data_IF_309178344641
#
_entry.id   IF_309178344641
#
_cell.length_a   1.000
_cell.length_b   1.000
_cell.length_c   1.000
_cell.angle_alpha   90.00
_cell.angle_beta   90.00
_cell.angle_gamma   90.00
#
_symmetry.space_group_name_H-M   'P 1'
#
loop_
_entity.id
_entity.type
_entity.pdbx_description
1 polymer ?
#
# COMPACT_ATOMS: atom_id res chain seq x y z
N UNK A 1 -7.89 17.71 -6.31
CA UNK A 1 -7.29 17.15 -5.56
C UNK A 1 -6.17 16.28 -5.89
N UNK A 2 -5.07 15.69 -5.59
CA UNK A 2 -4.01 15.62 -6.67
C UNK A 2 -4.28 13.83 -6.63
N UNK A 3 -3.94 13.56 -7.63
CA UNK A 3 -4.04 12.25 -7.86
C UNK A 3 -3.70 11.06 -7.50
N UNK A 4 -3.93 10.09 -6.95
CA UNK A 4 -3.58 9.04 -5.77
C UNK A 4 -2.42 8.47 -6.48
N UNK A 5 -1.16 7.82 -6.00
CA UNK A 5 -0.53 7.11 -6.11
C UNK A 5 -0.06 5.70 -5.67
N UNK A 6 -0.12 4.80 -6.98
CA UNK A 6 -0.05 3.27 -6.46
C UNK A 6 1.51 2.51 -6.78
N UNK A 7 1.92 2.45 -5.49
CA UNK A 7 3.56 1.71 -6.25
C UNK A 7 3.06 0.06 -6.22
N UNK A 8 3.32 -0.86 -7.39
CA UNK A 8 2.83 -2.17 -7.44
C UNK A 8 4.32 -2.37 -7.25
N UNK A 9 4.63 -3.31 -6.27
CA UNK A 9 5.39 -4.34 -5.83
C UNK A 9 5.88 -5.75 -5.94
N UNK A 10 5.85 -6.35 -7.00
CA UNK A 10 6.07 -7.52 -7.43
C UNK A 10 7.58 -7.79 -8.33
N UNK A 11 8.38 -8.58 -7.87
CA UNK A 11 8.82 -9.39 -9.02
C UNK A 11 8.77 -10.17 -9.94
N UNK A 12 7.56 -10.28 -10.52
CA UNK A 12 7.18 -10.97 -11.28
C UNK A 12 6.20 -10.16 -12.49
N UNK A 13 6.93 -9.75 -13.56
CA UNK A 13 6.44 -8.98 -14.58
C UNK A 13 4.99 -9.24 -15.06
N UNK A 14 4.60 -10.48 -15.34
CA UNK A 14 3.27 -11.20 -15.93
C UNK A 14 1.80 -10.44 -14.82
N UNK A 15 2.63 -10.58 -13.72
CA UNK A 15 1.53 -9.95 -12.35
C UNK A 15 1.46 -8.74 -12.33
N UNK A 16 2.68 -8.04 -12.56
CA UNK A 16 2.59 -6.39 -12.79
C UNK A 16 2.26 -5.91 -13.68
N UNK A 17 2.00 -6.16 -14.85
CA UNK A 17 1.07 -6.00 -15.87
C UNK A 17 -0.55 -6.24 -15.52
N UNK A 18 -0.70 -7.47 -15.06
CA UNK A 18 -2.07 -7.97 -14.63
C UNK A 18 -2.63 -6.60 -13.75
N UNK A 19 -1.86 -6.46 -12.67
CA UNK A 19 -2.04 -5.43 -11.73
C UNK A 19 -2.54 -3.56 -12.28
N UNK A 20 -1.47 -3.80 -13.25
CA UNK A 20 -1.20 -2.58 -14.44
C UNK A 20 -2.43 -2.28 -14.66
N UNK A 21 -3.27 -3.25 -15.33
CA UNK A 21 -4.30 -3.64 -16.43
C UNK A 21 -5.67 -3.27 -15.70
N UNK A 22 -5.35 -3.96 -14.38
CA UNK A 22 -6.96 -3.85 -13.33
C UNK A 22 -6.84 -2.19 -13.06
N UNK A 23 -5.85 -1.22 -12.36
CA UNK A 23 -5.42 -0.45 -12.59
C UNK A 23 -6.33 0.82 -13.03
N UNK A 24 -6.21 0.19 -14.57
CA UNK A 24 -6.73 0.97 -16.35
C UNK A 24 -8.18 2.08 -16.10
N UNK A 25 -9.14 1.10 -14.89
CA UNK A 25 -10.08 2.20 -14.54
C UNK A 25 -10.13 2.45 -12.65
N UNK A 26 -9.05 3.03 -12.41
CA UNK A 26 -8.94 3.81 -11.36
C UNK A 26 -8.08 4.56 -12.01
N UNK A 27 -8.59 5.94 -11.63
CA UNK A 27 -7.54 7.20 -11.69
C UNK A 27 -6.25 7.16 -10.95
N UNK A 28 -5.26 7.08 -11.19
CA UNK A 28 -3.75 6.74 -10.24
C UNK A 28 -3.33 7.15 -10.85
N UNK A 29 -1.99 7.40 -10.24
CA UNK A 29 -0.35 7.72 -10.85
C UNK A 29 0.20 6.02 -10.52
N UNK A 30 0.88 5.63 -11.36
CA UNK A 30 1.70 4.36 -10.98
C UNK A 30 2.98 4.04 -11.11
N UNK A 31 3.90 3.41 -9.78
CA UNK A 31 4.77 3.05 -10.37
C UNK A 31 5.28 1.49 -10.09
N UNK A 32 6.25 1.19 -10.08
CA UNK A 32 6.94 -0.44 -10.13
C UNK A 32 8.11 -0.51 -9.81
N UNK A 33 7.84 -1.54 -8.48
CA UNK A 33 8.98 -1.90 -7.98
C UNK A 33 9.04 -3.38 -8.33
N UNK A 34 10.30 -3.76 -8.27
CA UNK A 34 10.68 -5.28 -8.47
C UNK A 34 11.15 -5.87 -7.47
N UNK A 35 11.74 -5.44 -6.47
CA UNK A 35 12.08 -6.42 -5.29
C UNK A 35 11.84 -5.44 -3.82
N UNK A 36 12.04 -6.10 -2.48
CA UNK A 36 12.04 -5.52 -1.34
C UNK A 36 12.88 -4.07 -1.10
N UNK A 37 13.57 -4.22 -1.33
CA UNK A 37 14.96 -2.64 -1.53
C UNK A 37 14.17 -1.78 -2.31
N UNK A 38 14.08 -2.15 -3.84
CA UNK A 38 13.61 -1.42 -4.49
C UNK A 38 12.26 -0.67 -4.15
N UNK A 39 11.74 -1.29 -3.55
CA UNK A 39 10.06 -0.45 -3.12
C UNK A 39 10.63 0.31 -1.78
N UNK A 40 11.10 0.23 -0.67
CA UNK A 40 11.61 0.84 0.00
C UNK A 40 12.20 1.98 -0.56
N UNK A 41 13.08 1.84 -1.50
CA UNK A 41 13.82 3.35 -2.02
C UNK A 41 12.78 3.80 -3.15
N UNK A 42 11.60 3.01 -3.64
CA UNK A 42 10.81 4.10 -4.54
C UNK A 42 9.57 4.75 -3.33
N UNK A 43 9.52 4.33 -2.04
CA UNK A 43 8.62 5.25 -1.30
C UNK A 43 9.23 6.11 -1.12
N UNK A 44 10.47 6.43 -0.91
CA UNK A 44 11.03 7.77 -0.74
C UNK A 44 11.01 8.42 -1.64
N UNK A 45 10.75 8.18 -2.97
CA UNK A 45 11.21 8.97 -4.14
C UNK A 45 9.51 9.70 -4.67
N UNK A 46 8.75 8.31 -4.85
CA UNK A 46 7.20 8.23 -5.29
C UNK A 46 6.54 8.77 -3.98
N UNK A 47 6.60 8.21 -2.82
CA UNK A 47 5.68 8.96 -1.98
C UNK A 47 4.28 8.57 -2.39
N UNK A 48 3.94 6.79 -2.38
CA UNK A 48 2.56 6.53 -2.85
C UNK A 48 2.17 6.44 -1.53
N UNK A 49 0.60 6.85 -1.83
CA UNK A 49 -0.62 6.50 -0.75
C UNK A 49 -0.75 5.28 -0.48
N UNK A 50 -1.00 4.17 -1.61
CA UNK A 50 -1.29 2.94 -1.34
C UNK A 50 0.05 1.84 -2.19
N UNK A 51 0.22 1.26 -1.40
CA UNK A 51 1.18 -0.12 -1.81
C UNK A 51 0.37 -1.41 -2.16
N UNK A 52 0.69 -2.20 -3.53
CA UNK A 52 0.30 -3.43 -3.94
C UNK A 52 1.27 -4.44 -3.21
N UNK A 53 1.13 -5.34 -2.70
CA UNK A 53 2.70 -5.54 -2.12
C UNK A 53 2.56 -7.07 -2.01
N UNK A 54 3.50 -7.69 -3.01
CA UNK A 54 3.55 -9.22 -2.75
C UNK A 54 4.74 -9.64 -1.91
N UNK A 55 4.44 -10.42 -1.07
CA UNK A 55 5.37 -11.14 -0.19
C UNK A 55 6.35 -12.02 -0.77
N UNK A 56 6.19 -12.86 -2.06
CA UNK A 56 7.39 -13.44 -1.94
C UNK A 56 8.12 -12.62 -2.82
N UNK A 57 9.48 -12.18 -2.24
CA UNK A 57 9.86 -10.90 -3.16
C UNK A 57 11.64 -11.28 -3.19
N UNK A 58 12.71 -11.07 -3.66
CA UNK A 58 14.16 -11.49 -3.63
C UNK A 58 13.88 -10.37 -2.59
N UNK A 59 15.64 -10.05 -1.89
CA UNK A 59 16.45 -9.38 -1.42
C UNK A 59 15.80 -9.25 0.00
N UNK A 60 14.36 -8.53 0.17
CA UNK A 60 13.29 -8.48 0.92
C UNK A 60 12.02 -8.84 0.60
N UNK A 61 11.84 -9.58 1.50
CA UNK A 61 10.00 -9.91 1.47
C UNK A 61 9.38 -9.15 1.69
N UNK A 62 7.93 -9.23 1.31
CA UNK A 62 6.48 -8.04 1.57
C UNK A 62 6.60 -8.17 3.13
N UNK A 63 6.50 -9.39 3.99
CA UNK A 63 6.34 -8.68 5.38
C UNK A 63 7.53 -7.77 5.94
N UNK A 64 8.68 -7.89 5.44
CA UNK A 64 10.15 -6.94 6.36
C UNK A 64 9.72 -5.79 5.57
N UNK A 65 9.03 -5.55 4.60
CA UNK A 65 8.68 -3.98 3.51
C UNK A 65 7.39 -3.95 4.44
N UNK A 66 6.69 -4.23 5.03
CA UNK A 66 5.40 -3.81 5.62
C UNK A 66 5.81 -3.15 6.61
N UNK A 67 6.59 -4.65 7.49
CA UNK A 67 7.00 -4.05 8.86
C UNK A 67 7.69 -2.68 8.91
N UNK A 68 8.87 -3.18 7.99
CA UNK A 68 9.65 -1.85 8.31
C UNK A 68 8.59 -0.30 7.66
N UNK A 69 7.77 -0.17 7.06
CA UNK A 69 6.81 1.08 6.55
C UNK A 69 6.01 1.41 7.82
N UNK A 70 5.39 0.23 8.00
CA UNK A 70 4.36 0.47 9.53
C UNK A 70 5.08 1.29 10.75
N UNK A 71 6.00 0.66 11.28
CA UNK A 71 7.20 1.12 11.87
C UNK A 71 7.94 2.60 11.67
N UNK A 72 8.02 2.82 11.12
CA UNK A 72 8.37 4.62 10.55
C UNK A 72 6.97 5.33 10.76
N UNK A 73 7.15 6.36 11.46
CA UNK A 73 6.37 7.42 11.50
C UNK A 73 6.28 8.38 9.94
N UNK A 74 7.43 8.47 9.60
CA UNK A 74 7.41 9.02 7.85
C UNK A 74 6.69 8.18 7.22
N UNK A 75 6.17 6.90 7.27
CA UNK A 75 6.07 5.94 5.91
C UNK A 75 4.45 4.73 6.81
N UNK A 76 4.55 5.17 8.17
CA UNK A 76 3.77 4.63 8.77
C UNK A 76 1.99 4.69 8.21
N UNK A 77 1.18 5.78 7.63
CA UNK A 77 -0.23 6.39 6.84
C UNK A 77 -0.05 5.48 5.85
N UNK A 78 1.25 5.21 5.25
CA UNK A 78 1.01 4.63 3.97
C UNK A 78 -0.11 3.66 3.59
N UNK A 79 -1.13 3.44 3.12
CA UNK A 79 -2.47 1.91 2.88
C UNK A 79 -0.93 0.84 2.24
N UNK A 80 -1.47 0.08 2.68
CA UNK A 80 -0.51 -1.46 2.33
C UNK A 80 -1.82 -2.60 1.94
N UNK A 81 -2.11 -3.08 0.23
CA UNK A 81 -2.51 -3.97 0.49
C UNK A 81 -1.55 -4.99 -0.27
N UNK A 82 -1.48 -6.35 0.81
CA UNK A 82 -1.10 -7.26 0.16
C UNK A 82 -1.76 -8.40 -0.85
N UNK A 83 -0.94 -8.38 -1.86
CA UNK A 83 -1.42 -9.49 -2.85
C UNK A 83 -1.02 -10.53 -3.16
N UNK A 84 -0.89 -11.84 -2.90
CA UNK A 84 -0.16 -13.03 -2.95
C UNK A 84 -0.90 -14.10 -2.91
N UNK A 85 -0.20 -15.34 -3.25
CA UNK A 85 -0.65 -16.55 -3.72
C UNK A 85 -0.50 -17.13 -2.28
N UNK A 86 -0.39 -16.78 -0.78
CA UNK A 86 -0.02 -17.09 0.50
C UNK A 86 -1.74 -17.96 0.79
N UNK A 87 -1.66 -19.32 0.94
CA UNK A 87 -2.70 -20.15 1.50
C UNK A 87 -2.60 -20.90 2.73
N UNK A 88 -1.79 -20.57 3.58
CA UNK A 88 -1.74 -20.70 5.15
C UNK A 88 -2.29 -19.82 6.03
N UNK A 89 -2.62 -20.58 7.11
CA UNK A 89 -3.24 -19.65 8.00
C UNK A 89 -2.35 -19.15 8.83
N UNK A 90 -0.94 -19.58 8.75
CA UNK A 90 0.00 -18.68 9.41
C UNK A 90 0.79 -17.42 8.37
N UNK A 91 0.60 -17.79 7.54
CA UNK A 91 0.82 -16.51 6.68
C UNK A 91 -0.15 -15.23 6.95
N UNK A 92 -1.30 -15.40 6.97
CA UNK A 92 -2.56 -14.67 7.42
C UNK A 92 -1.92 -13.71 8.33
N UNK A 93 -1.36 -14.42 9.52
CA UNK A 93 -1.06 -13.90 10.61
C UNK A 93 0.24 -13.13 10.80
N UNK A 94 0.93 -13.59 9.97
CA UNK A 94 2.44 -12.88 9.88
C UNK A 94 1.99 -11.89 8.52
N UNK A 95 0.96 -11.66 8.67
CA UNK A 95 0.59 -9.98 7.39
C UNK A 95 0.08 -9.32 8.33
N UNK A 96 -1.14 -9.73 9.44
CA UNK A 96 -1.44 -9.14 10.19
C UNK A 96 -0.54 -8.38 11.32
N UNK A 97 0.48 -9.15 12.03
CA UNK A 97 1.71 -8.77 12.60
C UNK A 97 2.85 -7.70 12.08
N UNK A 98 2.85 -8.14 10.31
CA UNK A 98 3.55 -6.64 9.92
C UNK A 98 2.84 -5.34 9.58
N UNK A 99 1.36 -5.35 9.82
CA UNK A 99 0.63 -4.41 9.91
C UNK A 99 -0.22 -4.15 8.73
N UNK A 100 -0.26 -4.71 8.02
CA UNK A 100 -1.11 -4.62 5.96
C UNK A 100 -2.27 -3.90 6.70
N UNK A 101 -2.36 -3.49 6.07
CA UNK A 101 -4.17 -2.78 5.73
C UNK A 101 -5.04 -3.75 5.69
N UNK A 102 -4.95 -4.49 4.14
CA UNK A 102 -5.83 -5.51 3.68
C UNK A 102 -5.17 -6.65 2.93
N UNK A 103 -5.71 -7.44 2.80
CA UNK A 103 -5.32 -8.73 1.84
C UNK A 103 -6.15 -9.16 0.69
N UNK A 104 -5.51 -9.63 -0.15
CA UNK A 104 -5.55 -10.18 -1.28
C UNK A 104 -5.24 -11.88 -1.72
N UNK A 105 -5.77 -12.32 -1.97
CA UNK A 105 -5.07 -13.77 -2.19
C UNK A 105 -4.93 -13.51 -3.82
N UNK A 106 -4.19 -14.19 -4.55
CA UNK A 106 -3.63 -14.61 -5.99
C UNK A 106 -4.73 -15.82 -5.74
N UNK A 107 -5.32 -16.28 -7.06
CA UNK A 107 -5.37 -14.87 -8.12
C UNK A 107 -6.54 -14.33 -8.01
N UNK A 108 -6.25 -12.94 -8.38
CA UNK A 108 -6.97 -12.03 -7.93
C UNK A 108 -8.45 -11.84 -8.86
N UNK A 109 -9.53 -11.51 -8.12
CA UNK A 109 -10.78 -11.12 -8.67
C UNK A 109 -10.37 -9.76 -9.42
N UNK A 110 -11.23 -9.36 -10.26
CA UNK A 110 -11.05 -7.74 -11.14
C UNK A 110 -11.91 -7.28 -10.14
N UNK A 111 -13.31 -7.33 -10.10
CA UNK A 111 -14.40 -6.62 -9.18
C UNK A 111 -13.57 -6.55 -7.87
N UNK A 112 -13.11 -7.51 -7.02
CA UNK A 112 -12.90 -7.79 -5.68
C UNK A 112 -11.48 -6.33 -5.71
N UNK A 113 -10.51 -6.50 -6.52
CA UNK A 113 -10.35 -5.94 -6.43
C UNK A 113 -10.06 -4.61 -6.28
N UNK A 114 -10.74 -3.78 -7.44
CA UNK A 114 -10.89 -2.73 -7.77
C UNK A 114 -11.82 -1.99 -6.46
N UNK A 115 -12.59 -2.76 -5.64
CA UNK A 115 -13.23 -2.45 -5.02
C UNK A 115 -12.87 -1.98 -3.88
N UNK A 116 -11.74 -2.86 -3.60
CA UNK A 116 -10.59 -2.94 -2.35
C UNK A 116 -9.54 -1.67 -2.64
N UNK A 117 -9.68 -1.38 -3.68
CA UNK A 117 -8.08 -0.15 -3.84
C UNK A 117 -8.81 0.63 -3.52
N UNK A 118 -10.36 1.10 -4.03
CA UNK A 118 -11.30 2.42 -4.41
C UNK A 118 -11.29 2.57 -2.90
N UNK A 119 -11.80 1.39 -2.19
CA UNK A 119 -11.84 1.69 -0.77
C UNK A 119 -10.60 2.03 0.34
N UNK A 120 -9.50 1.45 0.08
CA UNK A 120 -8.45 1.97 0.65
C UNK A 120 -7.79 3.75 0.48
N UNK A 121 -8.39 3.47 -1.32
CA UNK A 121 -7.49 5.09 -1.31
C UNK A 121 -8.69 6.05 -1.05
N UNK A 122 -10.11 5.58 -0.55
CA UNK A 122 -11.12 6.91 0.31
C UNK A 122 -10.61 6.44 1.70
N UNK A 123 -10.37 5.78 2.00
CA UNK A 123 -9.84 5.52 3.64
C UNK A 123 -8.68 6.52 3.74
N UNK A 124 -7.71 6.50 2.77
CA UNK A 124 -6.19 6.97 2.67
C UNK A 124 -6.67 8.77 3.01
N UNK A 125 -7.75 9.36 2.29
CA UNK A 125 -7.84 10.09 1.99
C UNK A 125 -8.72 10.70 3.65
N UNK A 126 -9.54 10.57 3.85
CA UNK A 126 -10.62 10.49 5.20
C UNK A 126 -9.34 10.53 6.53
N UNK A 127 -8.02 9.85 6.35
CA UNK A 127 -6.83 9.68 7.04
C UNK A 127 -5.67 11.27 7.34
N UNK A 128 -5.75 11.62 5.90
CA UNK A 128 -5.39 13.18 5.62
C UNK A 128 -6.04 14.07 6.19
N UNK A 129 -7.40 14.12 6.15
CA UNK A 129 -7.97 14.87 6.16
C UNK A 129 -8.33 14.87 7.64
N UNK A 130 -8.32 13.99 8.98
CA UNK A 130 -8.60 14.14 9.95
C UNK A 130 -6.98 14.24 10.68
N UNK A 131 -6.27 14.16 10.25
CA UNK A 131 -5.03 14.56 10.40
C UNK A 131 -4.36 15.90 10.38
N UNK A 132 -4.72 16.49 9.33
CA UNK A 132 -4.88 18.02 8.92
C UNK A 132 -5.60 18.84 10.06
N UNK A 133 -7.14 18.21 10.19
CA UNK A 133 -8.07 19.01 11.10
C UNK A 133 -7.06 18.67 12.58
N UNK A 134 -6.75 17.99 12.95
CA UNK A 134 -6.07 17.75 14.42
C UNK A 134 -5.00 18.93 14.56
N UNK A 135 -4.26 18.96 13.47
CA UNK A 135 -2.85 19.59 13.55
C UNK A 135 -3.24 21.03 13.74
N UNK A 136 -4.59 21.74 12.82
CA UNK A 136 -4.71 23.15 12.84
C UNK A 136 -5.55 23.26 13.94
N UNK A 137 -6.38 22.15 14.94
CA UNK A 137 -6.68 22.14 16.14
C UNK A 137 -5.92 23.05 17.32
N UNK A 138 -4.31 21.53 17.07
CA UNK A 138 -2.93 21.81 18.14
C UNK A 138 -2.95 22.84 17.72
N UNK A 139 -2.04 23.29 16.56
CA UNK A 139 -2.14 25.05 15.62
C UNK A 139 -3.12 26.60 16.86
N UNK A 140 -4.23 26.08 16.51
CA UNK A 140 -5.21 27.19 17.50
C UNK A 140 -4.99 27.32 19.14
N UNK A 141 -4.70 25.64 19.72
CA UNK A 141 -5.23 25.91 20.80
C UNK A 141 -3.62 26.52 21.35
N UNK A 142 -2.39 26.47 20.96
CA UNK A 142 -1.08 26.84 21.31
C UNK A 142 -1.39 28.16 21.24
N UNK A 143 -2.15 29.59 20.28
CA UNK A 143 -2.50 30.59 20.07
C UNK A 143 -3.11 31.12 20.71
N UNK A 144 -3.51 30.57 21.74
CA UNK A 144 -4.58 31.24 23.06
C UNK A 144 -4.08 30.87 24.32
#
# INVERSE_FOLDING_TARGET
MPTPRILIADDNSANRELLEALLAKVECDTQIAVDGQDTLDKVKSFQPDLILLDVMMPKKNGFEVCRALKSDPATSRIMILMVTALSELGDVERAVEAGTDDFLSKPVNSLEFQKRVRNMLKLKGTEDELERLRAYIREMEEKT
#
